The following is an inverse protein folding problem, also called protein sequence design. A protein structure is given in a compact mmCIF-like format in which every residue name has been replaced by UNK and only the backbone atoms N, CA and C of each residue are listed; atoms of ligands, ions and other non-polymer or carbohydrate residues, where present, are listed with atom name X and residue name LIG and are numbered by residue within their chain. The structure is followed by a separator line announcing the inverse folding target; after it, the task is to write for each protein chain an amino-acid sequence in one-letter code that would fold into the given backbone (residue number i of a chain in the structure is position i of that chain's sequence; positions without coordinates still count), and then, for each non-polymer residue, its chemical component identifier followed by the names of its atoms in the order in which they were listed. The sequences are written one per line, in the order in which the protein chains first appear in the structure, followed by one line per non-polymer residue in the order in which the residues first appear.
data_IF_886461960886
#
_entry.id   IF_886461960886
#
_cell.length_a   1.000
_cell.length_b   1.000
_cell.length_c   1.000
_cell.angle_alpha   90.00
_cell.angle_beta   90.00
_cell.angle_gamma   90.00
#
_symmetry.space_group_name_H-M   'P 1'
#
loop_
_entity.id
_entity.type
_entity.pdbx_description
1 polymer ?
#
# COMPACT_ATOMS: atom_id res chain seq x y z
N UNK A 1 -6.94 8.85 23.18
CA UNK A 1 -5.69 9.17 21.99
C UNK A 1 -4.52 8.14 22.00
N UNK A 2 -4.33 8.09 23.61
CA UNK A 2 -2.98 7.19 23.80
C UNK A 2 -2.82 5.38 24.27
N UNK A 3 -3.90 4.94 24.42
CA UNK A 3 -3.48 3.59 24.03
C UNK A 3 -4.21 3.43 22.69
N UNK A 4 -4.19 3.73 21.45
CA UNK A 4 -4.32 3.44 20.54
C UNK A 4 -3.01 3.80 19.99
N UNK A 5 -2.44 5.01 20.05
CA UNK A 5 -0.89 4.98 19.70
C UNK A 5 -0.57 4.70 20.31
N UNK A 6 0.26 3.54 21.70
CA UNK A 6 0.97 3.08 22.02
C UNK A 6 1.03 1.73 21.44
N UNK A 7 -0.72 1.12 20.76
CA UNK A 7 -0.84 -0.18 20.26
C UNK A 7 0.13 0.64 18.74
N UNK A 8 -0.22 0.96 18.07
CA UNK A 8 0.71 1.55 16.96
C UNK A 8 2.36 1.67 16.81
N UNK A 9 2.72 2.31 18.13
CA UNK A 9 4.02 2.08 18.54
C UNK A 9 5.05 0.78 18.89
N UNK A 10 3.92 -0.18 19.21
CA UNK A 10 3.87 -1.35 19.99
C UNK A 10 4.32 -2.20 18.54
N UNK A 11 3.71 -1.84 17.49
CA UNK A 11 3.73 -2.49 16.29
C UNK A 11 5.03 -2.50 15.65
N UNK A 12 4.98 -1.04 15.25
CA UNK A 12 5.74 -0.74 14.10
C UNK A 12 6.84 -0.71 15.20
N UNK A 13 7.15 -0.37 16.47
CA UNK A 13 8.67 -0.45 16.66
C UNK A 13 9.02 -1.96 17.24
N UNK A 14 8.20 -3.61 17.01
CA UNK A 14 8.54 -4.61 17.27
C UNK A 14 9.12 -4.86 15.85
N UNK A 15 8.60 -4.19 14.61
CA UNK A 15 9.43 -4.57 13.16
C UNK A 15 10.35 -3.93 12.95
N UNK A 16 10.23 -2.68 13.31
CA UNK A 16 11.89 -1.55 13.39
C UNK A 16 13.37 -2.14 14.37
N UNK A 17 12.66 -2.56 14.98
CA UNK A 17 13.42 -3.52 15.92
C UNK A 17 13.86 -4.91 15.69
N UNK A 18 13.14 -5.37 14.71
CA UNK A 18 14.17 -6.76 13.80
C UNK A 18 13.38 -7.78 14.92
N UNK A 19 12.53 -7.20 16.05
CA UNK A 19 12.00 -8.56 17.04
C UNK A 19 10.92 -9.29 16.09
N UNK A 20 9.93 -8.80 15.88
CA UNK A 20 8.76 -9.57 14.61
C UNK A 20 9.23 -9.40 13.43
N UNK A 21 8.90 -10.24 12.52
CA UNK A 21 8.06 -10.24 10.75
C UNK A 21 6.64 -9.42 11.20
N UNK A 22 6.82 -8.39 10.15
CA UNK A 22 5.15 -7.68 9.75
C UNK A 22 4.09 -8.68 10.53
N UNK A 23 3.87 -9.79 9.86
CA UNK A 23 3.26 -10.76 9.93
C UNK A 23 2.92 -11.19 11.73
N UNK A 24 4.04 -11.50 12.39
CA UNK A 24 4.33 -11.93 13.96
C UNK A 24 3.68 -10.43 14.96
N UNK A 25 4.06 -9.03 14.02
CA UNK A 25 3.80 -7.71 14.07
C UNK A 25 2.02 -7.33 14.60
N UNK A 26 1.42 -8.08 13.14
CA UNK A 26 0.00 -7.84 13.55
C UNK A 26 -0.64 -9.08 14.14
N UNK A 27 0.00 -10.16 14.92
CA UNK A 27 -0.52 -10.85 15.65
C UNK A 27 -0.49 -10.11 17.22
N UNK A 28 0.46 -9.43 17.27
CA UNK A 28 0.97 -8.91 18.31
C UNK A 28 -0.22 -7.73 18.71
N UNK A 29 -0.21 -6.95 17.34
CA UNK A 29 -1.64 -5.83 17.25
C UNK A 29 -2.61 -6.37 17.66
N UNK A 30 -3.22 -7.58 17.05
CA UNK A 30 -4.32 -8.11 16.84
C UNK A 30 -5.00 -8.34 18.87
N UNK A 31 -4.08 -8.67 19.10
CA UNK A 31 -3.42 -9.39 20.59
C UNK A 31 -3.88 -7.93 21.55
N UNK A 32 -2.78 -6.77 21.16
CA UNK A 32 -3.03 -5.61 21.82
C UNK A 32 -4.48 -5.14 21.80
N UNK A 33 -4.82 -5.30 20.50
CA UNK A 33 -6.40 -4.48 20.60
C UNK A 33 -7.71 -5.34 21.15
N UNK A 34 -7.29 -6.52 21.44
CA UNK A 34 -8.53 -7.61 22.30
C UNK A 34 -8.20 -7.43 23.49
N UNK A 35 -6.78 -6.82 24.21
CA UNK A 35 -5.97 -6.43 25.58
C UNK A 35 -6.95 -5.15 25.80
N UNK A 36 -6.69 -4.01 24.90
CA UNK A 36 -7.83 -3.01 25.40
C UNK A 36 -9.01 -3.13 24.73
N UNK A 37 -9.76 -3.66 24.28
CA UNK A 37 -11.36 -3.75 24.15
C UNK A 37 -11.17 -4.09 25.74
N UNK A 38 -10.62 -5.53 26.35
CA UNK A 38 -11.66 -6.23 27.44
C UNK A 38 -11.00 -4.49 28.92
N UNK A 39 -10.04 -4.13 28.52
CA UNK A 39 -9.80 -2.78 29.44
C UNK A 39 -10.79 -1.64 29.13
N UNK A 40 -10.74 -1.47 27.73
CA UNK A 40 -12.40 -0.31 27.90
C UNK A 40 -14.02 -1.29 28.27
N UNK A 41 -14.19 -2.24 28.73
CA UNK A 41 -15.16 -3.18 28.55
C UNK A 41 -16.07 -3.65 27.65
N UNK A 42 -15.22 -3.06 26.47
CA UNK A 42 -16.02 -3.26 25.05
C UNK A 42 -15.98 -4.76 24.60
N UNK A 43 -15.25 -5.57 25.30
CA UNK A 43 -15.22 -7.45 24.69
C UNK A 43 -16.07 -7.73 24.94
N UNK A 44 -17.57 -7.85 24.65
CA UNK A 44 -18.35 -9.00 24.58
C UNK A 44 -18.45 -10.08 23.50
N UNK A 45 -18.82 -11.21 23.73
CA UNK A 45 -18.65 -12.29 23.04
C UNK A 45 -19.51 -11.95 21.44
N UNK A 46 -20.40 -11.65 21.49
CA UNK A 46 -20.92 -11.14 20.10
C UNK A 46 -20.15 -10.34 19.01
N UNK A 47 -19.45 -9.00 19.74
CA UNK A 47 -18.36 -8.50 19.06
C UNK A 47 -17.00 -9.62 18.53
N UNK A 48 -16.51 -9.84 19.12
CA UNK A 48 -15.61 -10.82 19.26
C UNK A 48 -16.07 -11.29 18.08
N UNK A 49 -16.84 -12.55 17.87
CA UNK A 49 -17.65 -13.61 16.98
C UNK A 49 -17.37 -12.64 15.58
N UNK A 50 -18.08 -11.15 15.45
CA UNK A 50 -17.98 -10.79 14.44
C UNK A 50 -16.91 -10.28 13.87
N UNK A 51 -15.52 -9.57 14.61
CA UNK A 51 -14.76 -9.51 14.29
C UNK A 51 -14.16 -11.04 13.94
N UNK A 52 -13.82 -11.68 14.33
CA UNK A 52 -13.34 -13.12 13.75
C UNK A 52 -14.36 -13.60 12.31
N UNK A 53 -15.40 -13.59 12.25
CA UNK A 53 -16.23 -13.70 11.31
C UNK A 53 -15.63 -12.80 10.06
N UNK A 54 -15.50 -11.92 10.32
CA UNK A 54 -15.16 -10.35 9.36
C UNK A 54 -13.66 -10.76 8.84
N UNK A 55 -12.83 -10.72 9.46
CA UNK A 55 -11.48 -11.41 9.24
C UNK A 55 -11.56 -12.74 8.59
N UNK A 56 -12.28 -13.71 8.84
CA UNK A 56 -12.22 -15.32 7.73
C UNK A 56 -12.86 -14.32 6.34
N UNK A 57 -13.72 -13.35 6.47
CA UNK A 57 -14.75 -13.46 5.57
C UNK A 57 -13.20 -12.13 4.86
N UNK A 58 -12.52 -11.57 5.14
CA UNK A 58 -11.47 -10.61 3.91
C UNK A 58 -10.36 -11.34 4.02
N UNK A 59 -10.16 -12.57 4.86
CA UNK A 59 -8.81 -13.79 4.41
C UNK A 59 -9.26 -14.34 3.19
N UNK A 60 -10.34 -14.66 2.78
CA UNK A 60 -11.00 -15.26 1.91
C UNK A 60 -10.67 -14.75 0.69
N UNK A 61 -11.63 -13.69 0.89
CA UNK A 61 -11.44 -12.83 -0.25
C UNK A 61 -10.17 -12.49 -0.70
N UNK A 62 -9.18 -12.31 -0.01
CA UNK A 62 -7.99 -11.80 0.03
C UNK A 62 -6.82 -13.29 -1.21
N UNK A 63 -7.13 -14.10 -0.57
CA UNK A 63 -6.92 -15.68 -1.11
C UNK A 63 -7.70 -16.09 -2.23
N UNK A 64 -8.68 -15.53 -2.78
CA UNK A 64 -9.17 -15.53 -4.18
C UNK A 64 -8.85 -14.48 -5.24
N UNK A 65 -8.09 -13.27 -4.75
CA UNK A 65 -7.42 -12.73 -5.41
C UNK A 65 -6.10 -12.85 -5.68
N UNK A 66 -4.94 -13.47 -4.60
CA UNK A 66 -4.17 -14.34 -4.62
C UNK A 66 -4.17 -15.39 -6.25
N UNK A 67 -5.21 -16.17 -5.79
CA UNK A 67 -5.10 -16.96 -6.65
C UNK A 67 -5.28 -16.53 -8.10
N UNK A 68 -6.01 -15.43 -8.27
CA UNK A 68 -6.45 -15.11 -9.69
C UNK A 68 -4.99 -14.11 -10.15
N UNK A 69 -5.00 -13.31 -9.19
CA UNK A 69 -3.29 -13.16 -9.45
C UNK A 69 -2.17 -13.79 -10.32
N UNK A 70 -1.90 -14.68 -9.23
CA UNK A 70 -0.91 -15.95 -9.36
C UNK A 70 -1.45 -16.43 -10.88
N UNK A 71 -2.35 -16.75 -10.97
CA UNK A 71 -3.11 -17.42 -12.12
C UNK A 71 -2.63 -16.46 -13.85
N UNK A 72 -2.67 -15.24 -13.32
CA UNK A 72 -2.53 -14.01 -14.70
C UNK A 72 -1.27 -13.98 -14.60
N UNK A 73 -0.15 -14.20 -13.26
CA UNK A 73 0.81 -13.62 -13.54
C UNK A 73 1.54 -15.34 -14.30
N UNK A 74 1.09 -15.90 -14.20
CA UNK A 74 2.18 -17.63 -14.20
C UNK A 74 1.69 -17.36 -16.06
N UNK A 75 0.64 -17.17 -16.18
CA UNK A 75 0.10 -17.05 -17.81
C UNK A 75 0.95 -16.14 -18.75
N UNK A 76 0.27 -15.07 -18.10
CA UNK A 76 1.28 -13.80 -18.66
C UNK A 76 2.95 -14.11 -18.82
N UNK A 77 3.35 -14.34 -17.81
CA UNK A 77 5.23 -14.93 -18.02
C UNK A 77 5.31 -16.03 -19.27
N UNK A 78 4.10 -17.33 -19.28
CA UNK A 78 4.04 -18.36 -20.02
C UNK A 78 3.83 -17.97 -21.39
N UNK A 79 3.29 -16.78 -21.65
CA UNK A 79 3.27 -16.33 -22.97
C UNK A 79 4.43 -15.00 -23.05
N UNK A 80 5.63 -15.13 -22.25
CA UNK A 80 6.64 -14.14 -22.64
C UNK A 80 6.17 -12.60 -23.20
N UNK A 81 4.82 -12.66 -21.78
CA UNK A 81 4.59 -11.44 -21.63
C UNK A 81 5.80 -10.07 -20.62
N UNK A 82 6.62 -10.88 -19.92
CA UNK A 82 8.12 -10.04 -19.33
C UNK A 82 8.67 -10.01 -20.38
N UNK A 83 9.31 -10.41 -21.61
CA UNK A 83 10.06 -10.12 -22.56
C UNK A 83 9.71 -9.35 -23.59
N UNK A 84 8.19 -9.05 -23.85
CA UNK A 84 7.46 -8.27 -24.24
C UNK A 84 7.90 -6.96 -24.07
N UNK A 85 6.70 -7.03 -22.46
CA UNK A 85 7.22 -5.24 -21.72
C UNK A 85 8.74 -5.13 -21.00
N UNK A 86 9.88 -5.69 -21.45
CA UNK A 86 11.24 -5.37 -21.35
C UNK A 86 11.80 -4.61 -22.64
N UNK A 87 11.63 -5.68 -23.84
CA UNK A 87 12.17 -5.22 -25.15
C UNK A 87 11.31 -4.22 -25.16
N UNK A 88 9.66 -3.39 -25.18
CA UNK A 88 9.40 -2.51 -25.19
C UNK A 88 9.94 -1.17 -24.15
N UNK A 89 10.47 -1.60 -23.18
CA UNK A 89 11.08 -0.34 -22.23
C UNK A 89 12.29 0.02 -22.43
N UNK A 90 13.38 -1.44 -22.99
CA UNK A 90 14.66 -1.16 -23.42
C UNK A 90 14.38 -0.52 -24.72
N UNK A 91 13.75 -0.30 -25.77
CA UNK A 91 13.57 -0.21 -26.65
C UNK A 91 13.07 1.47 -26.69
N UNK A 92 12.42 1.98 -25.93
CA UNK A 92 12.20 3.81 -25.35
C UNK A 92 13.89 3.95 -25.15
N UNK A 93 14.89 3.47 -24.62
CA UNK A 93 16.41 3.99 -24.25
C UNK A 93 16.14 5.31 -23.38
N UNK A 94 15.19 4.71 -22.48
CA UNK A 94 14.87 5.61 -21.17
C UNK A 94 15.62 5.71 -20.25
N UNK A 95 16.08 6.70 -19.79
CA UNK A 95 16.95 7.33 -18.74
C UNK A 95 16.39 6.85 -17.21
N UNK A 96 17.03 5.89 -15.96
CA UNK A 96 16.46 5.63 -15.44
C UNK A 96 15.43 6.55 -14.64
N UNK A 97 15.75 8.25 -14.53
CA UNK A 97 14.45 9.18 -13.84
C UNK A 97 13.22 9.02 -14.78
N UNK A 98 13.42 8.84 -16.32
CA UNK A 98 12.25 8.59 -16.72
C UNK A 98 11.44 7.51 -16.50
N UNK A 99 11.47 6.24 -16.48
CA UNK A 99 11.46 4.74 -16.10
C UNK A 99 10.81 5.35 -14.65
N UNK A 100 11.20 6.07 -13.89
CA UNK A 100 10.79 5.94 -12.53
C UNK A 100 9.45 7.05 -12.69
N UNK A 101 9.55 8.01 -13.27
CA UNK A 101 8.22 8.86 -13.42
C UNK A 101 6.98 8.20 -14.11
N UNK A 102 7.41 7.69 -15.76
CA UNK A 102 6.35 6.64 -16.18
C UNK A 102 6.09 5.09 -15.53
N UNK A 103 6.81 4.73 -14.54
CA UNK A 103 6.04 3.92 -13.94
C UNK A 103 5.05 4.36 -12.96
N UNK A 104 5.65 5.18 -11.93
CA UNK A 104 4.57 5.99 -11.26
C UNK A 104 3.51 6.70 -11.63
N UNK A 105 3.39 7.14 -12.69
CA UNK A 105 2.26 7.39 -14.17
C UNK A 105 1.16 6.14 -13.80
N UNK A 106 1.97 5.22 -14.85
CA UNK A 106 1.27 3.94 -14.53
C UNK A 106 0.34 4.03 -13.40
N UNK A 107 1.18 3.22 -12.00
CA UNK A 107 0.94 2.77 -11.00
C UNK A 107 -0.39 4.35 -10.27
N UNK A 108 -0.22 5.10 -10.59
CA UNK A 108 -0.99 6.14 -10.67
C UNK A 108 -2.43 5.74 -11.22
N UNK A 109 -2.79 5.71 -12.35
CA UNK A 109 -3.75 5.58 -13.25
C UNK A 109 -4.24 4.21 -13.01
N UNK A 110 -3.59 3.60 -12.97
CA UNK A 110 -3.57 1.96 -12.39
C UNK A 110 -4.81 2.00 -11.05
N UNK A 111 -4.47 2.73 -10.60
CA UNK A 111 -4.69 3.26 -8.49
C UNK A 111 -6.66 3.86 -8.89
N UNK A 112 -6.86 3.65 -9.68
CA UNK A 112 -8.20 4.67 -10.21
C UNK A 112 -9.41 3.37 -10.41
N UNK A 113 -8.74 1.94 -11.24
CA UNK A 113 -9.81 1.21 -11.56
C UNK A 113 -9.52 0.18 -10.76
N UNK A 114 -8.18 -0.21 -10.25
CA UNK A 114 -8.11 -1.29 -9.21
C UNK A 114 -7.46 -0.94 -7.76
N UNK A 115 -7.88 -2.02 -6.92
CA UNK A 115 -7.21 -1.92 -5.95
C UNK A 115 -6.15 -1.72 -5.66
N UNK A 116 -5.38 -1.37 -4.44
CA UNK A 116 -4.05 -1.52 -4.34
C UNK A 116 -3.42 -2.11 -3.86
N UNK A 117 -4.15 -3.46 -3.50
CA UNK A 117 -3.50 -5.13 -3.20
C UNK A 117 -3.27 -6.00 -4.74
N UNK A 118 -4.26 -5.48 -5.68
CA UNK A 118 -4.06 -6.08 -6.83
C UNK A 118 -2.94 -4.97 -7.91
N UNK A 119 -2.41 -4.06 -7.36
CA UNK A 119 -1.37 -3.00 -8.05
C UNK A 119 -0.30 -3.74 -7.77
N UNK A 120 -0.46 -4.06 -6.54
CA UNK A 120 1.05 -4.80 -5.96
C UNK A 120 1.72 -6.39 -6.45
N UNK A 121 0.64 -6.78 -6.17
CA UNK A 121 0.50 -8.26 -6.75
C UNK A 121 0.69 -8.40 -8.20
N UNK A 122 -0.26 -7.68 -9.32
CA UNK A 122 0.49 -8.02 -10.70
C UNK A 122 1.18 -7.29 -11.06
N UNK A 123 0.93 -5.73 -10.71
CA UNK A 123 2.10 -4.54 -12.00
C UNK A 123 3.45 -4.69 -11.24
N UNK A 124 3.69 -4.66 -9.87
CA UNK A 124 5.05 -4.30 -9.03
C UNK A 124 5.36 -5.80 -9.67
N UNK A 125 5.58 -7.25 -9.52
CA UNK A 125 5.78 -7.82 -10.36
C UNK A 125 6.99 -7.56 -11.75
N UNK A 126 5.98 -6.51 -12.83
CA UNK A 126 6.07 -7.10 -13.81
C UNK A 126 7.27 -5.67 -14.16
N UNK A 127 7.09 -4.99 -13.32
CA UNK A 127 8.03 -3.71 -12.96
C UNK A 127 9.68 -4.56 -12.68
N UNK A 128 9.71 -5.18 -11.37
CA UNK A 128 10.92 -5.74 -10.84
C UNK A 128 12.26 -5.73 -11.65
N UNK A 129 12.28 -6.83 -12.68
CA UNK A 129 13.32 -7.09 -13.57
C UNK A 129 13.64 -5.85 -14.57
N UNK A 130 12.55 -4.41 -14.70
CA UNK A 130 12.81 -3.44 -15.55
C UNK A 130 13.89 -2.46 -14.22
N UNK A 131 13.80 -2.44 -12.53
CA UNK A 131 14.29 -1.53 -11.81
C UNK A 131 15.72 -2.19 -11.45
N UNK A 132 16.35 -3.35 -11.74
CA UNK A 132 17.36 -3.66 -12.08
C UNK A 132 18.32 -3.35 -13.09
N UNK A 133 17.51 -3.34 -14.42
CA UNK A 133 17.91 -3.38 -15.85
C UNK A 133 18.38 -1.69 -15.41
N UNK A 134 17.62 -0.66 -14.91
CA UNK A 134 17.56 0.36 -15.21
C UNK A 134 18.23 0.96 -13.98
N UNK A 135 19.26 -0.13 -13.37
CA UNK A 135 19.72 0.37 -11.85
C UNK A 135 19.14 1.27 -11.05
N UNK A 136 17.73 1.48 -10.56
CA UNK A 136 16.95 1.90 -9.81
C UNK A 136 17.04 1.14 -8.69
N UNK A 137 17.29 1.75 -7.56
CA UNK A 137 17.49 1.21 -5.80
C UNK A 137 15.74 0.19 -5.52
N UNK A 138 16.01 -1.24 -5.83
CA UNK A 138 14.68 -1.42 -5.01
C UNK A 138 13.90 -0.81 -4.02
N UNK A 139 14.46 -0.68 -2.89
CA UNK A 139 13.91 -0.30 -1.73
C UNK A 139 13.28 1.39 -2.55
N UNK A 140 14.27 2.37 -2.69
CA UNK A 140 13.81 3.67 -3.34
C UNK A 140 12.43 3.39 -4.16
N UNK A 141 12.85 2.44 -5.19
CA UNK A 141 11.09 2.40 -6.05
C UNK A 141 10.07 1.57 -5.03
N UNK A 142 10.24 0.73 -4.12
CA UNK A 142 8.97 0.15 -3.73
C UNK A 142 8.57 1.34 -2.38
N UNK A 143 9.36 2.08 -2.07
CA UNK A 143 8.80 3.61 -1.33
C UNK A 143 7.96 4.49 -1.73
N UNK A 144 8.45 4.80 -3.20
CA UNK A 144 7.36 5.62 -4.61
C UNK A 144 6.25 4.71 -4.63
N UNK A 145 6.47 3.82 -5.27
CA UNK A 145 5.29 2.84 -5.10
C UNK A 145 4.31 2.92 -3.78
N UNK A 146 4.37 2.86 -2.56
CA UNK A 146 3.84 2.21 -1.67
C UNK A 146 3.35 3.95 -1.24
N UNK A 147 4.01 5.02 -1.63
CA UNK A 147 3.44 6.35 -1.33
C UNK A 147 2.69 6.62 -2.55
N UNK A 148 2.76 6.36 -3.94
CA UNK A 148 1.47 6.73 -4.72
C UNK A 148 0.10 6.05 -4.73
N UNK A 149 0.34 4.92 -4.51
CA UNK A 149 -0.99 3.79 -3.68
C UNK A 149 -2.36 4.36 -2.88
N UNK A 150 -1.15 5.05 -2.37
CA UNK A 150 -1.95 6.40 -1.28
C UNK A 150 -2.73 6.88 -2.33
N UNK A 151 -2.92 7.37 -3.36
CA UNK A 151 -3.73 8.11 -4.20
C UNK A 151 -4.96 8.04 -4.77
N UNK A 152 -4.75 6.32 -4.71
CA UNK A 152 -5.91 5.15 -5.10
C UNK A 152 -6.80 5.44 -3.69
N UNK A 153 -6.59 5.36 -2.49
CA UNK A 153 -7.79 5.57 -1.63
C UNK A 153 -8.17 7.36 -1.61
N UNK A 154 -7.39 8.26 -1.88
CA UNK A 154 -8.32 9.48 -2.22
C UNK A 154 -8.63 9.41 -3.25
N UNK A 155 -8.26 9.11 -4.81
CA UNK A 155 -9.51 9.17 -6.36
C UNK A 155 -10.55 8.70 -6.28
N UNK A 156 -11.32 9.18 -6.82
CA UNK A 156 -12.45 8.52 -7.60
C UNK A 156 -12.07 7.36 -8.71
N UNK A 157 -12.81 6.88 -8.85
CA UNK A 157 -13.87 6.02 -8.19
C UNK A 157 -13.86 5.07 -6.87
N UNK A 158 -12.12 4.38 -6.34
CA UNK A 158 -11.82 3.92 -5.40
C UNK A 158 -11.77 4.53 -3.56
N UNK A 159 -11.28 5.82 -4.31
CA UNK A 159 -11.27 6.79 -2.96
C UNK A 159 -11.83 5.89 -1.52
N UNK A 160 -11.64 4.87 -0.81
CA UNK A 160 -11.22 4.52 0.09
C UNK A 160 -12.02 5.42 1.30
N UNK A 161 -10.89 6.18 1.40
CA UNK A 161 -11.05 7.21 2.60
C UNK A 161 -12.00 8.41 2.50
N UNK A 162 -12.53 8.54 1.55
CA UNK A 162 -14.09 9.10 1.08
C UNK A 162 -15.05 8.47 1.54
N UNK A 163 -15.08 7.51 1.72
CA UNK A 163 -16.20 6.52 1.70
C UNK A 163 -16.55 6.24 3.11
N UNK A 164 -15.40 5.99 3.44
CA UNK A 164 -15.51 5.42 5.35
C UNK A 164 -15.52 7.29 5.84
N UNK A 165 -14.78 8.09 5.79
CA UNK A 165 -15.83 9.58 6.31
C UNK A 165 -17.00 9.32 5.86
N UNK A 166 -17.66 9.29 4.86
CA UNK A 166 -18.91 9.71 4.60
C UNK A 166 -19.68 8.82 5.49
N UNK A 167 -19.40 7.68 5.84
CA UNK A 167 -19.80 6.31 6.67
C UNK A 167 -19.71 6.75 7.97
N UNK A 168 -19.29 7.59 8.33
CA UNK A 168 -19.04 8.12 10.09
C UNK A 168 -19.62 9.67 10.17
N UNK A 169 -20.16 10.15 9.10
CA UNK A 169 -20.53 11.70 9.14
C UNK A 169 -22.11 11.80 9.63
N UNK A 170 -22.51 12.46 9.81
CA UNK A 170 -24.10 13.37 9.87
C UNK A 170 -24.29 13.59 8.35
N UNK A 171 -25.60 13.38 8.14
CA UNK A 171 -26.37 12.99 7.10
C UNK A 171 -26.42 14.41 6.33
N UNK A 172 -25.84 15.59 7.04
CA UNK A 172 -26.05 16.67 6.00
C UNK A 172 -24.99 17.27 4.95
N UNK A 173 -23.63 16.39 4.83
CA UNK A 173 -21.73 16.72 4.10
C UNK A 173 -22.56 15.42 2.86
N UNK A 174 -22.70 16.00 1.47
CA UNK A 174 -22.33 15.28 0.26
C UNK A 174 -21.16 14.91 -0.13
N UNK A 175 -20.95 13.35 -0.94
CA UNK A 175 -19.79 12.49 -1.12
C UNK A 175 -18.88 14.08 -1.86
N UNK A 176 -19.62 14.89 -2.68
CA UNK A 176 -19.00 15.56 -3.82
C UNK A 176 -18.23 16.66 -2.66
N UNK A 177 -18.62 17.16 -1.52
CA UNK A 177 -17.84 17.82 -0.85
C UNK A 177 -16.50 17.31 -0.03
N UNK A 178 -16.86 15.66 0.20
CA UNK A 178 -16.16 15.30 0.83
C UNK A 178 -14.70 15.12 -0.24
N UNK A 179 -15.00 15.20 -1.48
CA UNK A 179 -14.24 14.61 -2.37
C UNK A 179 -13.33 15.84 -2.90
N UNK A 180 -14.06 16.81 -2.79
CA UNK A 180 -13.66 18.49 -2.78
C UNK A 180 -12.29 18.47 -2.15
N UNK A 181 -12.79 18.60 -0.80
CA UNK A 181 -11.93 18.20 0.01
C UNK A 181 -10.37 17.33 0.89
N UNK A 182 -10.88 16.35 -0.02
CA UNK A 182 -9.57 15.73 -0.22
C UNK A 182 -8.41 16.16 -1.46
N UNK A 183 -8.88 16.91 -2.29
CA UNK A 183 -7.98 17.13 -3.54
C UNK A 183 -6.87 17.74 -2.91
N UNK A 184 -6.64 18.84 -1.76
CA UNK A 184 -5.23 19.37 -1.00
C UNK A 184 -4.71 18.39 -0.58
N UNK A 185 -5.14 17.39 -0.17
CA UNK A 185 -4.46 16.04 0.69
C UNK A 185 -3.82 15.44 -0.60
N UNK A 186 -4.43 15.17 -1.78
CA UNK A 186 -3.84 14.61 -3.03
C UNK A 186 -2.88 15.15 -3.60
N UNK A 187 -2.82 16.47 -3.61
CA UNK A 187 -1.50 17.48 -4.10
C UNK A 187 -0.56 17.04 -2.89
N UNK A 188 -0.52 16.92 -1.93
CA UNK A 188 0.74 16.81 -0.62
C UNK A 188 0.86 15.38 -0.53
N UNK A 189 0.12 14.18 -1.30
CA UNK A 189 0.92 12.90 -1.81
C UNK A 189 2.20 13.08 -2.68
N UNK A 190 0.94 13.88 -3.55
CA UNK A 190 2.09 14.18 -5.52
C UNK A 190 3.56 14.78 -4.98
N UNK A 191 3.25 16.40 -3.91
CA UNK A 191 4.62 16.96 -3.43
C UNK A 191 5.36 15.97 -2.63
N UNK A 192 4.97 14.89 -1.75
CA UNK A 192 5.69 14.12 -0.62
C UNK A 192 6.34 13.11 -1.89
N UNK A 193 5.76 12.89 -3.43
CA UNK A 193 6.41 12.13 -4.12
C UNK A 193 7.54 12.43 -4.66
N UNK A 194 7.37 13.89 -5.06
CA UNK A 194 8.20 14.66 -6.20
C UNK A 194 9.75 14.53 -4.79
N UNK A 195 8.95 15.55 -3.38
CA UNK A 195 10.36 15.44 -2.46
C UNK A 195 11.47 14.41 -2.54
N UNK A 196 10.17 12.92 -2.25
CA UNK A 196 11.17 12.27 -2.06
C UNK A 196 11.97 11.40 -3.12
N UNK A 197 11.53 12.00 -4.50
CA UNK A 197 12.09 11.88 -5.70
C UNK A 197 13.86 12.76 -5.83
N UNK A 198 13.31 13.75 -5.39
CA UNK A 198 14.61 14.72 -5.15
C UNK A 198 15.42 14.94 -4.18
N UNK A 199 15.26 14.30 -3.02
CA UNK A 199 15.69 13.08 -1.34
C UNK A 199 15.75 11.82 -1.24
N UNK A 200 16.13 11.03 -2.49
CA UNK A 200 16.01 9.71 -1.96
C UNK A 200 16.22 9.52 -0.23
N UNK A 201 17.06 10.29 0.36
CA UNK A 201 17.58 10.11 1.39
C UNK A 201 16.39 9.96 2.99
N UNK A 202 15.38 10.86 2.32
CA UNK A 202 14.18 10.51 2.98
C UNK A 202 13.71 9.51 3.33
N UNK A 203 13.38 8.37 2.02
CA UNK A 203 13.49 7.21 2.13
C UNK A 203 14.28 5.73 2.26
N UNK A 204 15.48 6.57 2.47
CA UNK A 204 16.42 5.23 2.58
C UNK A 204 17.46 5.43 3.88
N UNK A 205 17.48 6.42 4.43
CA UNK A 205 18.23 6.80 5.64
C UNK A 205 18.09 6.23 6.69
N UNK A 206 16.94 5.85 6.61
CA UNK A 206 16.26 5.10 8.14
C UNK A 206 16.69 3.73 7.85
N UNK A 207 16.37 2.40 6.59
CA UNK A 207 17.30 1.61 6.64
C UNK A 207 18.48 1.10 6.52
N UNK A 208 19.01 2.24 5.81
CA UNK A 208 20.52 2.58 5.72
C UNK A 208 21.49 2.31 7.28
N UNK A 209 20.71 3.39 8.10
CA UNK A 209 21.14 3.39 9.14
C UNK A 209 20.76 2.17 10.29
N UNK A 210 19.55 1.55 10.07
CA UNK A 210 19.37 0.30 10.90
C UNK A 210 19.84 -0.98 10.59
N UNK A 211 19.74 -1.61 9.33
CA UNK A 211 20.26 -2.30 8.45
C UNK A 211 21.51 -2.66 7.59
N UNK A 212 21.95 -1.58 7.63
CA UNK A 212 23.49 -0.96 7.00
C UNK A 212 24.51 -2.20 7.56
N UNK A 213 24.55 -2.98 7.20
CA UNK A 213 25.95 -4.18 7.64
C UNK A 213 26.50 -4.89 6.66
#
# INVERSE_FOLDING_TARGET
FLPLFSLIILVLGTILAGIATPAEAAAVGAFGALVLSYFYKTLKWKNFKESVFLTAKTTAMIMWLFIGSWTFASVFSYLGGHEVFEHFFKSLNLQPWQFLVITQIIIFLLGWPLEWTEILIIFVPIFLPLVEFFGVNPYFFAMLIALNLQTSFLTPPMAMSAYYLKGVQSKNVELMQIFSGIMPFLGIVILAMVLMYLFPGIALWLPETLFAN
#
